data_IF_640951153443
#
_entry.id   IF_640951153443
#
_cell.length_a   1.000
_cell.length_b   1.000
_cell.length_c   1.000
_cell.angle_alpha   90.00
_cell.angle_beta   90.00
_cell.angle_gamma   90.00
#
_symmetry.space_group_name_H-M   'P 1'
#
loop_
_entity.id
_entity.type
_entity.pdbx_description
1 polymer ?
#
# COMPACT_ATOMS: atom_id res chain seq x y z
N UNK A 1 7.41 27.42 5.80
CA UNK A 1 7.23 26.52 6.44
C UNK A 1 8.27 25.65 5.76
N UNK A 2 9.57 25.63 6.32
CA UNK A 2 10.59 24.59 5.75
C UNK A 2 10.02 22.62 5.88
N UNK A 3 9.61 22.69 4.88
CA UNK A 3 9.02 21.31 5.38
C UNK A 3 10.62 20.47 4.56
N UNK A 4 11.10 20.46 5.75
CA UNK A 4 11.79 19.16 5.38
C UNK A 4 11.84 17.77 4.65
N UNK A 5 12.47 17.73 3.57
CA UNK A 5 12.20 16.18 3.02
C UNK A 5 12.00 15.01 3.71
N UNK A 6 11.26 13.87 3.80
CA UNK A 6 11.06 12.37 4.63
C UNK A 6 11.02 11.85 3.59
N UNK A 7 11.22 11.36 3.08
CA UNK A 7 11.33 9.50 2.31
C UNK A 7 11.53 8.83 3.34
N UNK A 8 10.92 7.29 2.30
CA UNK A 8 11.27 6.17 3.36
C UNK A 8 11.03 4.74 2.16
N UNK A 9 12.20 3.96 2.38
CA UNK A 9 12.17 2.30 2.09
C UNK A 9 11.45 1.19 2.75
N UNK A 10 10.51 1.24 1.96
CA UNK A 10 9.43 0.32 3.05
C UNK A 10 9.40 -1.03 2.68
N UNK A 11 10.37 -2.27 2.67
CA UNK A 11 10.22 -3.53 2.19
C UNK A 11 9.68 -4.45 3.12
N UNK A 12 8.68 -5.15 2.88
CA UNK A 12 7.91 -6.67 3.52
C UNK A 12 9.15 -7.61 3.60
N UNK A 13 9.68 -7.70 5.07
CA UNK A 13 10.62 -8.71 5.26
C UNK A 13 10.44 -10.17 4.86
N UNK A 14 9.72 -10.58 3.30
CA UNK A 14 9.57 -12.47 3.51
C UNK A 14 10.48 -12.46 2.63
N UNK A 15 11.66 -12.08 2.35
CA UNK A 15 12.53 -12.27 1.64
C UNK A 15 13.56 -11.40 1.17
N UNK A 16 14.69 -12.29 0.70
CA UNK A 16 16.05 -11.00 0.24
C UNK A 16 15.73 -9.81 -0.38
N UNK A 17 16.80 -8.88 -0.41
CA UNK A 17 16.82 -7.89 -1.67
C UNK A 17 16.82 -7.86 -2.48
N UNK A 18 16.32 -7.61 -3.96
CA UNK A 18 16.40 -7.80 -4.97
C UNK A 18 16.83 -6.12 -5.90
N UNK A 19 17.21 -5.87 -6.95
CA UNK A 19 17.27 -5.15 -7.64
C UNK A 19 16.19 -4.12 -7.73
N UNK A 20 15.03 -4.60 -8.15
CA UNK A 20 13.74 -3.78 -7.87
C UNK A 20 13.73 -3.04 -6.76
N UNK A 21 13.82 -3.43 -5.59
CA UNK A 21 14.36 -2.82 -4.56
C UNK A 21 15.12 -2.05 -4.07
N UNK A 22 16.35 -2.47 -4.72
CA UNK A 22 17.62 -1.75 -4.55
C UNK A 22 17.36 -0.34 -5.42
N UNK A 23 16.57 0.18 -6.62
CA UNK A 23 16.69 0.89 -7.39
C UNK A 23 15.58 1.81 -6.56
N UNK A 24 14.18 1.45 -5.75
CA UNK A 24 13.31 2.36 -4.91
C UNK A 24 14.06 2.59 -3.57
N UNK A 25 15.00 1.93 -2.72
CA UNK A 25 15.54 2.00 -1.78
C UNK A 25 16.70 3.71 -2.27
N UNK A 26 17.11 3.42 -3.34
CA UNK A 26 18.30 3.92 -3.54
C UNK A 26 18.11 5.08 -4.36
N UNK A 27 16.78 5.35 -5.16
CA UNK A 27 16.14 6.70 -5.10
C UNK A 27 15.49 7.72 -4.02
N UNK A 28 14.75 6.79 -3.08
CA UNK A 28 14.39 7.56 -2.05
C UNK A 28 15.63 8.08 -1.05
N UNK A 29 16.67 7.54 -1.03
CA UNK A 29 18.05 7.80 -0.06
C UNK A 29 18.59 9.35 -1.12
N UNK A 30 18.61 9.22 -2.76
CA UNK A 30 19.11 10.31 -3.50
C UNK A 30 18.29 11.21 -3.11
N UNK A 31 16.67 11.45 -3.38
CA UNK A 31 16.10 12.51 -2.71
C UNK A 31 16.19 13.13 -1.37
N UNK A 32 16.08 12.59 -0.48
CA UNK A 32 16.37 12.91 0.69
C UNK A 32 17.77 13.56 0.73
N UNK A 33 18.88 12.58 0.73
CA UNK A 33 20.06 13.61 0.02
C UNK A 33 20.41 14.80 -0.15
N UNK A 34 20.04 15.07 -2.20
CA UNK A 34 19.42 15.68 -2.45
C UNK A 34 19.12 17.06 -1.77
N UNK A 35 17.83 16.89 -0.86
CA UNK A 35 17.20 18.12 -0.63
C UNK A 35 17.06 17.98 0.96
N UNK A 36 18.64 17.84 1.26
CA UNK A 36 18.90 17.75 3.06
C UNK A 36 17.94 17.27 4.05
N UNK A 37 17.26 16.16 3.30
CA UNK A 37 16.03 15.56 4.02
C UNK A 37 16.41 14.22 4.70
N UNK A 38 15.56 13.45 5.03
CA UNK A 38 15.99 12.12 6.27
C UNK A 38 15.35 11.28 5.48
N UNK A 39 15.60 10.12 5.14
CA UNK A 39 15.77 8.57 4.64
C UNK A 39 15.43 7.94 5.67
N UNK A 40 14.18 7.09 5.82
CA UNK A 40 13.51 6.24 6.99
C UNK A 40 13.57 4.58 6.40
N UNK A 41 13.95 3.62 7.08
CA UNK A 41 13.91 2.68 6.76
C UNK A 41 12.29 1.96 7.79
N UNK A 42 11.28 1.55 7.04
CA UNK A 42 10.58 0.87 7.64
C UNK A 42 10.22 -0.92 7.47
N UNK A 43 10.29 -1.57 7.67
CA UNK A 43 9.75 -3.26 7.80
C UNK A 43 7.92 -3.01 7.97
N UNK A 44 7.14 -3.59 6.77
CA UNK A 44 6.16 -3.83 6.84
C UNK A 44 6.09 -5.70 6.85
N UNK A 45 5.63 -5.23 8.26
CA UNK A 45 6.28 -7.15 9.34
C UNK A 45 4.82 -7.47 9.75
N UNK A 46 3.79 -7.06 9.32
CA UNK A 46 2.61 -7.51 9.22
C UNK A 46 2.34 -8.67 9.18
N UNK A 47 2.66 -9.28 8.06
CA UNK A 47 2.53 -10.69 7.44
C UNK A 47 3.41 -11.69 8.21
N UNK A 48 3.02 -12.18 9.53
CA UNK A 48 3.84 -13.01 10.32
C UNK A 48 3.95 -14.41 10.05
N UNK A 49 3.24 -15.09 8.67
CA UNK A 49 4.04 -15.92 8.34
C UNK A 49 5.34 -16.26 7.96
N UNK A 50 5.21 -15.01 6.95
CA UNK A 50 6.47 -14.74 5.84
C UNK A 50 7.39 -13.96 6.33
N UNK A 51 7.16 -13.01 7.53
CA UNK A 51 8.03 -11.96 7.99
C UNK A 51 8.88 -13.08 8.90
N UNK A 52 10.50 -12.50 8.53
CA UNK A 52 11.61 -13.51 9.13
C UNK A 52 12.77 -12.69 9.62
N UNK A 53 13.36 -12.34 10.77
CA UNK A 53 14.62 -11.83 11.19
C UNK A 53 15.49 -12.10 10.72
N UNK A 54 15.83 -13.29 10.21
CA UNK A 54 16.85 -13.15 9.24
C UNK A 54 16.91 -12.32 7.68
N UNK A 55 15.84 -11.93 7.44
CA UNK A 55 15.88 -11.34 5.90
C UNK A 55 15.27 -9.61 6.74
N UNK A 56 15.33 -9.37 7.59
CA UNK A 56 15.87 -8.15 8.69
C UNK A 56 16.83 -7.88 8.42
N UNK A 57 17.33 -8.57 8.93
CA UNK A 57 19.21 -8.35 9.30
C UNK A 57 19.89 -8.21 7.88
N UNK A 58 19.32 -9.11 6.87
CA UNK A 58 20.03 -9.12 5.57
C UNK A 58 19.69 -7.98 4.49
N UNK A 59 18.25 -7.86 4.78
CA UNK A 59 18.17 -6.00 4.08
C UNK A 59 19.00 -5.13 4.71
N UNK A 60 19.15 -5.19 5.87
CA UNK A 60 19.63 -3.75 6.75
C UNK A 60 21.50 -4.19 6.17
N UNK A 61 21.83 -4.89 6.47
CA UNK A 61 22.83 -5.58 6.00
C UNK A 61 23.50 -5.06 4.56
N UNK A 62 22.41 -5.57 3.64
CA UNK A 62 22.61 -4.98 1.80
C UNK A 62 22.76 -3.36 2.06
N UNK A 63 21.76 -2.81 2.48
CA UNK A 63 21.49 -1.56 2.58
C UNK A 63 22.93 -0.74 2.89
N UNK A 64 23.62 -1.35 4.28
CA UNK A 64 24.93 -0.48 4.66
C UNK A 64 26.04 -0.69 3.48
N UNK A 65 26.08 -1.97 3.01
CA UNK A 65 26.75 -2.37 1.97
C UNK A 65 27.05 -1.74 0.64
N UNK A 66 25.56 -1.15 0.20
CA UNK A 66 25.38 -0.27 -0.94
C UNK A 66 25.84 1.34 -0.13
N UNK A 67 25.96 1.44 1.16
CA UNK A 67 26.19 3.13 1.77
C UNK A 67 24.96 3.56 1.60
N UNK A 68 23.61 2.90 1.65
CA UNK A 68 21.96 3.58 2.16
C UNK A 68 21.52 3.54 3.19
N UNK A 69 22.40 4.25 3.89
CA UNK A 69 22.45 4.63 5.51
C UNK A 69 20.93 5.38 5.58
N UNK A 70 20.58 4.87 6.85
CA UNK A 70 18.53 5.43 6.84
C UNK A 70 18.98 6.74 8.48
N UNK A 71 17.83 7.25 8.38
CA UNK A 71 18.14 8.13 9.89
C UNK A 71 17.56 7.57 10.77
N UNK A 72 17.75 7.48 11.96
CA UNK A 72 17.40 7.25 13.04
C UNK A 72 16.64 5.62 13.48
N UNK A 73 16.15 5.32 14.04
CA UNK A 73 15.93 4.02 14.14
C UNK A 73 14.70 3.45 13.00
N UNK A 74 15.09 1.94 12.74
CA UNK A 74 14.48 1.29 12.30
C UNK A 74 12.68 1.20 12.30
N UNK A 75 11.76 1.32 11.70
CA UNK A 75 10.33 1.34 12.53
C UNK A 75 9.55 0.21 11.91
N UNK A 76 8.66 -0.41 12.64
CA UNK A 76 8.14 -1.68 12.02
C UNK A 76 6.60 -1.46 12.29
N UNK A 77 5.84 -1.52 11.32
CA UNK A 77 4.48 -1.60 10.80
C UNK A 77 3.75 -2.04 11.91
N UNK A 78 4.17 -3.64 12.61
CA UNK A 78 3.99 -4.07 13.74
C UNK A 78 3.02 -3.12 14.90
N UNK A 79 4.55 -2.14 15.05
CA UNK A 79 4.02 -0.85 16.16
C UNK A 79 3.10 -0.18 16.08
N UNK A 80 2.30 0.05 14.67
CA UNK A 80 1.24 0.85 14.49
C UNK A 80 -0.10 0.03 14.35
N UNK A 81 -0.21 -1.18 15.17
CA UNK A 81 -1.29 -2.03 15.01
C UNK A 81 -2.63 -1.54 15.43
N UNK A 82 -2.27 -0.51 16.31
CA UNK A 82 -3.70 0.35 17.13
C UNK A 82 -4.04 1.69 16.44
N UNK A 83 -3.11 1.72 15.77
CA UNK A 83 -3.05 3.12 14.88
C UNK A 83 -3.91 2.87 13.93
N UNK A 84 -3.60 1.77 12.59
CA UNK A 84 -4.45 0.94 11.73
C UNK A 84 -6.28 0.78 12.20
N UNK A 85 -5.91 0.31 13.22
CA UNK A 85 -7.67 -0.03 14.15
C UNK A 85 -8.60 1.15 14.01
N UNK A 86 -7.63 2.01 14.71
CA UNK A 86 -8.13 3.24 14.88
C UNK A 86 -8.58 4.31 13.68
N UNK A 87 -7.73 4.26 12.51
CA UNK A 87 -7.87 4.65 10.90
C UNK A 87 -8.81 4.10 10.63
N UNK A 88 -9.13 2.58 10.43
CA UNK A 88 -9.91 1.76 9.97
C UNK A 88 -11.64 2.20 10.63
N UNK A 89 -11.65 2.11 11.82
CA UNK A 89 -12.92 2.40 12.67
C UNK A 89 -13.10 4.01 12.12
N UNK A 90 -12.17 5.13 12.26
CA UNK A 90 -12.98 6.93 12.03
C UNK A 90 -13.22 6.56 10.71
N UNK A 91 -12.58 5.79 9.77
CA UNK A 91 -13.33 5.77 8.26
C UNK A 91 -14.67 4.74 8.03
N UNK A 92 -15.05 3.93 9.44
CA UNK A 92 -16.09 3.15 9.24
C UNK A 92 -17.13 4.00 9.94
N UNK A 93 -17.16 4.93 11.18
CA UNK A 93 -17.74 5.94 11.19
C UNK A 93 -18.65 6.92 10.41
N UNK A 94 -17.47 7.23 9.45
CA UNK A 94 -17.87 8.17 8.33
C UNK A 94 -18.89 7.29 7.44
N UNK A 95 -18.57 6.48 7.16
CA UNK A 95 -19.47 5.50 6.30
C UNK A 95 -18.20 5.03 5.06
N UNK A 96 -17.13 5.50 4.90
CA UNK A 96 -15.72 5.29 4.13
C UNK A 96 -15.57 4.30 4.55
N UNK A 97 -15.65 2.91 5.27
CA UNK A 97 -15.49 1.70 5.28
C UNK A 97 -16.85 0.98 5.72
N UNK A 98 -16.73 -0.25 5.48
CA UNK A 98 -17.87 -1.52 5.46
C UNK A 98 -17.47 -2.38 5.56
N UNK A 99 -18.28 -3.65 6.39
CA UNK A 99 -18.03 -5.14 6.86
C UNK A 99 -18.78 -5.44 5.28
N UNK A 100 -18.32 -6.52 4.50
CA UNK A 100 -18.67 -7.43 3.59
C UNK A 100 -18.48 -8.55 3.74
N UNK A 101 -19.93 -9.30 3.82
CA UNK A 101 -20.22 -10.72 3.98
C UNK A 101 -20.53 -11.80 2.54
N UNK A 102 -19.54 -11.00 1.77
CA UNK A 102 -19.76 -11.84 0.45
C UNK A 102 -19.01 -12.91 0.18
N UNK A 103 -19.38 -14.13 -0.15
CA UNK A 103 -18.39 -15.01 -0.20
C UNK A 103 -17.71 -15.17 -1.40
N UNK A 104 -16.43 -15.84 -1.20
CA UNK A 104 -15.98 -16.21 -2.41
C UNK A 104 -16.52 -16.42 -3.78
N UNK A 105 -17.48 -18.05 -3.58
CA UNK A 105 -17.98 -18.14 -4.64
C UNK A 105 -18.97 -17.32 -5.05
N UNK A 106 -19.74 -16.24 -4.42
CA UNK A 106 -20.54 -15.07 -5.14
C UNK A 106 -19.81 -13.71 -5.84
N UNK A 107 -19.04 -13.86 -4.88
CA UNK A 107 -17.58 -12.75 -5.98
C UNK A 107 -17.16 -13.38 -7.60
N UNK A 108 -17.25 -14.57 -7.43
CA UNK A 108 -16.45 -15.35 -8.40
C UNK A 108 -17.53 -15.50 -9.44
N UNK A 109 -18.58 -15.27 -9.13
CA UNK A 109 -20.14 -15.34 -9.91
C UNK A 109 -20.23 -13.79 -10.54
N UNK A 110 -20.03 -12.99 -9.73
CA UNK A 110 -19.89 -11.45 -9.79
C UNK A 110 -19.10 -11.33 -11.05
N UNK A 111 -18.21 -11.46 -10.86
CA UNK A 111 -16.68 -11.01 -11.74
C UNK A 111 -17.23 -12.30 -13.27
N UNK A 112 -17.85 -13.41 -13.24
CA UNK A 112 -18.02 -14.02 -14.41
C UNK A 112 -19.15 -13.25 -15.34
N UNK A 113 -20.11 -12.82 -14.72
CA UNK A 113 -21.23 -11.99 -15.28
C UNK A 113 -20.54 -10.27 -15.58
N UNK A 114 -20.17 -9.75 -14.74
CA UNK A 114 -19.26 -8.73 -15.17
C UNK A 114 -18.60 -8.67 -16.57
N UNK A 115 -17.91 -9.81 -16.34
CA UNK A 115 -16.77 -9.93 -18.16
C UNK A 115 -17.63 -10.51 -19.00
N UNK A 116 -18.76 -11.22 -18.63
CA UNK A 116 -19.44 -12.14 -19.99
C UNK A 116 -20.27 -10.54 -20.57
N UNK A 117 -20.38 -9.51 -19.73
CA UNK A 117 -21.32 -8.43 -20.12
C UNK A 117 -20.32 -7.32 -20.52
N UNK A 118 -19.22 -7.80 -20.90
CA UNK A 118 -18.02 -6.43 -21.14
C UNK A 118 -17.74 -5.60 -20.45
N UNK A 119 -17.80 -5.64 -19.19
CA UNK A 119 -17.81 -4.65 -17.70
C UNK A 119 -16.96 -4.49 -16.82
N UNK A 120 -16.17 -3.97 -16.67
CA UNK A 120 -15.19 -4.41 -16.13
C UNK A 120 -15.73 -5.31 -14.35
N UNK A 121 -14.41 -5.92 -14.64
CA UNK A 121 -14.71 -6.89 -13.06
C UNK A 121 -14.47 -6.34 -11.80
N UNK A 122 -15.34 -5.40 -11.23
CA UNK A 122 -15.26 -4.66 -9.94
C UNK A 122 -16.40 -5.27 -8.96
N UNK A 123 -16.01 -5.39 -7.87
CA UNK A 123 -17.01 -5.57 -6.32
C UNK A 123 -18.25 -5.03 -6.85
N UNK A 124 -19.88 -5.24 -6.94
CA UNK A 124 -20.33 -5.25 -6.91
C UNK A 124 -21.18 -4.38 -6.18
N UNK A 125 -20.93 -4.00 -4.95
CA UNK A 125 -20.99 -2.77 -4.12
C UNK A 125 -22.37 -3.29 -3.06
N UNK A 126 -22.68 -4.56 -2.97
CA UNK A 126 -23.76 -5.30 -2.55
C UNK A 126 -24.05 -4.97 -0.93
N UNK A 127 -23.04 -5.24 -0.28
CA UNK A 127 -22.98 -4.65 1.81
C UNK A 127 -22.57 -3.56 1.43
N UNK A 128 -22.52 -2.54 0.68
CA UNK A 128 -22.92 -1.16 1.18
C UNK A 128 -23.97 -0.61 1.63
N UNK A 129 -25.03 -0.91 0.90
CA UNK A 129 -26.14 -0.75 1.77
C UNK A 129 -26.90 -1.36 3.55
N UNK A 130 -25.83 -1.76 3.58
CA UNK A 130 -26.61 -2.48 5.25
C UNK A 130 -26.29 -1.89 5.95
N UNK A 131 -27.51 -1.32 6.69
CA UNK A 131 -27.73 -0.57 7.92
C UNK A 131 -26.36 -1.19 8.69
N UNK A 132 -25.83 0.04 9.89
CA UNK A 132 -25.14 -0.67 10.95
C UNK A 132 -25.53 -1.59 11.59
N UNK A 133 -26.54 -1.67 12.10
CA UNK A 133 -27.55 -2.54 13.38
C UNK A 133 -27.52 -3.92 12.06
N UNK A 134 -28.01 -3.80 10.97
CA UNK A 134 -27.48 -5.16 10.69
C UNK A 134 -26.39 -5.75 10.35
N UNK A 135 -25.37 -4.98 9.84
CA UNK A 135 -23.85 -5.30 9.40
C UNK A 135 -23.55 -5.86 10.69
N UNK A 136 -23.63 -5.35 12.41
CA UNK A 136 -23.31 -5.83 13.77
C UNK A 136 -23.73 -7.41 13.36
N UNK A 137 -25.12 -7.44 13.20
CA UNK A 137 -26.42 -8.83 13.72
C UNK A 137 -25.11 -9.46 13.05
N UNK A 138 -24.70 -9.52 11.28
CA UNK A 138 -24.30 -10.31 10.70
C UNK A 138 -22.99 -10.48 11.10
N UNK A 139 -22.14 -9.96 11.56
CA UNK A 139 -20.84 -9.90 12.09
C UNK A 139 -21.06 -11.09 13.08
N UNK A 140 -21.89 -11.49 14.23
CA UNK A 140 -21.92 -12.23 15.08
C UNK A 140 -21.82 -13.65 14.64
N UNK A 141 -22.19 -14.09 13.71
CA UNK A 141 -22.66 -15.64 12.57
C UNK A 141 -21.67 -15.82 11.81
N UNK A 142 -21.32 -14.64 10.91
CA UNK A 142 -20.95 -15.05 9.25
C UNK A 142 -19.20 -14.13 9.65
N UNK A 143 -18.32 -14.57 9.02
CA UNK A 143 -16.97 -14.13 8.20
C UNK A 143 -17.39 -12.77 7.34
N UNK A 144 -16.53 -12.01 7.42
CA UNK A 144 -16.36 -10.98 6.87
C UNK A 144 -15.25 -9.97 6.99
N UNK A 145 -14.69 -9.06 5.59
CA UNK A 145 -13.59 -8.53 5.41
C UNK A 145 -13.97 -7.18 5.80
N UNK A 146 -13.49 -6.61 6.00
CA UNK A 146 -13.57 -5.16 5.32
C UNK A 146 -13.17 -4.20 4.44
N UNK A 147 -14.05 -3.61 3.91
CA UNK A 147 -13.84 -2.79 2.46
C UNK A 147 -13.88 -0.62 2.37
N UNK A 148 -13.12 -0.30 1.41
CA UNK A 148 -13.46 0.78 1.28
C UNK A 148 -14.56 1.22 0.63
N UNK A 149 -15.49 2.21 0.90
CA UNK A 149 -16.37 2.51 0.56
C UNK A 149 -16.35 3.98 -1.05
N UNK A 150 -14.93 3.83 -1.83
CA UNK A 150 -14.32 4.55 -2.60
C UNK A 150 -15.24 4.63 -3.92
N UNK A 151 -15.72 3.50 -4.37
CA UNK A 151 -16.52 3.78 -5.72
C UNK A 151 -17.31 4.73 -5.95
N UNK A 152 -18.18 5.47 -6.56
CA UNK A 152 -19.41 6.16 -6.64
C UNK A 152 -19.19 6.66 -8.28
N UNK A 153 -20.64 7.19 -8.56
CA UNK A 153 -20.72 7.71 -9.79
C UNK A 153 -20.15 8.83 -10.23
N UNK A 154 -19.91 9.90 -9.26
CA UNK A 154 -19.32 10.66 -9.18
C UNK A 154 -17.87 11.39 -8.47
N UNK A 155 -17.28 12.00 -9.06
CA UNK A 155 -15.84 12.27 -8.05
C UNK A 155 -15.02 11.67 -7.98
N UNK A 156 -13.63 12.81 -7.49
CA UNK A 156 -12.01 12.34 -8.16
C UNK A 156 -11.43 11.94 -7.07
N UNK A 157 -10.34 11.39 -7.73
CA UNK A 157 -9.11 11.23 -6.56
C UNK A 157 -7.89 11.58 -7.44
N UNK A 158 -7.00 12.68 -6.82
CA UNK A 158 -5.79 13.26 -7.41
C UNK A 158 -4.45 13.12 -7.03
N UNK A 159 -3.61 11.90 -7.65
CA UNK A 159 -2.41 11.77 -7.36
C UNK A 159 -1.50 12.97 -7.53
N UNK A 160 -0.80 13.54 -6.43
CA UNK A 160 0.30 14.48 -6.97
C UNK A 160 1.49 14.02 -7.46
N UNK A 161 2.12 13.76 -8.44
CA UNK A 161 3.02 13.19 -8.63
C UNK A 161 4.38 13.68 -9.67
N UNK A 162 5.25 13.70 -9.49
CA UNK A 162 6.69 14.55 -9.43
C UNK A 162 7.11 13.97 -11.38
N UNK A 163 6.72 12.97 -11.65
CA UNK A 163 7.22 12.43 -13.03
C UNK A 163 5.74 12.29 -13.87
N UNK A 164 4.84 11.99 -13.17
CA UNK A 164 4.05 12.23 -14.23
C UNK A 164 2.72 13.33 -14.10
N UNK A 165 3.16 14.03 -13.39
CA UNK A 165 1.90 15.31 -13.14
C UNK A 165 1.35 15.11 -12.26
N UNK A 166 -0.09 15.74 -12.42
CA UNK A 166 -1.76 15.57 -11.23
C UNK A 166 -1.73 13.92 -12.02
N UNK A 167 -2.10 12.76 -11.75
CA UNK A 167 -2.43 12.11 -12.51
C UNK A 167 -4.02 11.91 -11.58
N UNK A 168 -5.09 12.29 -12.11
CA UNK A 168 -6.41 12.00 -11.61
C UNK A 168 -7.44 11.13 -12.07
N UNK A 169 -7.95 10.16 -11.00
CA UNK A 169 -8.80 9.11 -11.42
C UNK A 169 -10.42 9.26 -11.09
N UNK A 170 -11.25 8.74 -11.59
CA UNK A 170 -12.68 8.88 -11.82
C UNK A 170 -12.92 7.85 -10.37
N UNK A 171 -13.87 8.24 -9.41
CA UNK A 171 -14.29 7.14 -8.66
C UNK A 171 -15.26 6.13 -8.94
N UNK A 172 -15.76 6.19 -10.27
CA UNK A 172 -16.05 5.36 -11.15
C UNK A 172 -15.55 4.16 -11.67
N UNK A 173 -14.48 4.44 -11.98
CA UNK A 173 -13.36 3.72 -12.22
C UNK A 173 -12.68 3.17 -10.99
N UNK A 174 -12.62 3.65 -9.88
CA UNK A 174 -12.30 2.44 -9.01
C UNK A 174 -12.74 1.61 -7.93
N UNK A 175 -12.66 0.58 -7.80
CA UNK A 175 -13.07 -0.31 -6.79
C UNK A 175 -13.44 -0.30 -5.14
N UNK A 176 -14.17 -0.78 -4.15
CA UNK A 176 -13.72 -1.12 -3.23
C UNK A 176 -13.07 -1.92 -3.12
N UNK A 177 -11.97 -1.30 -2.59
CA UNK A 177 -10.81 -2.66 -1.96
C UNK A 177 -11.28 -3.42 -0.80
N UNK A 178 -10.52 -4.66 -0.30
CA UNK A 178 -10.78 -5.21 0.62
C UNK A 178 -9.28 -4.68 1.47
N UNK A 179 -9.52 -3.95 2.66
CA UNK A 179 -8.59 -3.34 3.85
C UNK A 179 -8.25 -4.11 4.58
N UNK A 180 -8.72 -5.34 5.26
CA UNK A 180 -8.90 -6.15 6.12
C UNK A 180 -9.67 -7.26 5.74
N UNK A 181 -8.85 -8.70 5.89
CA UNK A 181 -9.09 -9.86 5.40
C UNK A 181 -10.39 -10.57 6.55
N UNK A 182 -10.52 -11.71 6.25
CA UNK A 182 -11.26 -12.24 6.89
C UNK A 182 -10.99 -12.98 8.60
N UNK A 183 -9.87 -12.99 8.76
CA UNK A 183 -8.80 -13.51 9.77
C UNK A 183 -8.35 -12.20 10.81
N UNK A 184 -8.76 -11.06 10.22
CA UNK A 184 -8.30 -9.78 10.45
C UNK A 184 -7.17 -8.80 10.20
N UNK A 185 -6.83 -9.62 9.61
CA UNK A 185 -5.25 -9.06 9.27
C UNK A 185 -5.72 -7.79 8.09
N UNK A 186 -4.62 -7.05 8.12
CA UNK A 186 -4.68 -5.48 7.46
C UNK A 186 -4.25 -6.51 5.70
N UNK A 187 -4.63 -5.81 4.56
CA UNK A 187 -4.07 -5.29 3.54
C UNK A 187 -3.32 -4.33 3.31
N UNK A 188 -2.26 -4.64 2.36
CA UNK A 188 -1.10 -3.44 2.26
C UNK A 188 -1.83 -1.50 2.31
N UNK A 189 -3.42 -1.28 1.57
CA UNK A 189 -3.75 -0.44 1.48
C UNK A 189 -3.44 0.86 2.73
N UNK A 190 -4.16 0.15 3.42
CA UNK A 190 -4.45 1.22 4.93
C UNK A 190 -3.35 1.28 5.66
N UNK A 191 -2.53 0.46 5.90
CA UNK A 191 -1.37 0.50 6.92
C UNK A 191 -0.15 1.20 6.46
N UNK A 192 0.03 0.98 5.05
CA UNK A 192 1.12 1.80 4.20
C UNK A 192 1.12 2.94 4.48
N UNK A 193 -0.50 3.74 4.24
CA UNK A 193 -0.87 4.83 4.14
C UNK A 193 -1.43 5.56 5.61
N UNK A 194 -1.37 4.89 6.65
CA UNK A 194 -1.36 5.62 8.13
C UNK A 194 -0.18 5.54 8.23
N UNK A 195 0.89 4.46 8.05
CA UNK A 195 2.26 4.69 8.05
C UNK A 195 2.83 6.02 8.16
N UNK A 196 2.64 6.00 6.56
CA UNK A 196 3.50 7.24 5.63
C UNK A 196 2.82 8.22 6.73
N UNK A 197 1.57 8.51 7.32
CA UNK A 197 1.37 9.99 7.95
C UNK A 197 1.91 9.76 9.12
N UNK A 198 1.61 8.57 9.74
CA UNK A 198 2.08 8.97 11.54
C UNK A 198 4.19 8.88 11.59
N UNK A 199 4.41 8.30 10.52
CA UNK A 199 6.08 8.81 10.18
C UNK A 199 6.46 9.76 9.71
N UNK A 200 5.48 10.57 9.20
CA UNK A 200 5.79 12.46 8.48
C UNK A 200 6.49 11.90 7.20
N UNK A 201 6.02 11.05 6.43
CA UNK A 201 6.82 11.40 4.91
C UNK A 201 5.73 12.27 4.40
N UNK A 202 6.65 12.55 3.79
CA UNK A 202 6.61 13.89 2.75
C UNK A 202 6.51 13.51 0.89
N UNK A 203 7.25 12.22 0.87
CA UNK A 203 7.43 11.90 -0.45
C UNK A 203 7.67 10.65 -0.52
N UNK A 204 6.74 9.82 -1.49
CA UNK A 204 6.70 8.38 -1.41
C UNK A 204 7.12 8.19 -3.08
N UNK A 205 8.58 7.52 -3.09
CA UNK A 205 9.31 7.41 -4.62
C UNK A 205 8.76 5.76 -4.63
N UNK A 206 8.27 5.11 -5.20
CA UNK A 206 8.13 3.78 -5.47
C UNK A 206 7.60 3.31 -6.67
N UNK A 207 7.42 2.33 -7.25
CA UNK A 207 6.91 1.44 -8.61
C UNK A 207 6.32 1.87 -9.21
N UNK A 208 5.93 2.61 -10.28
CA UNK A 208 5.02 3.08 -11.52
C UNK A 208 3.77 1.87 -11.30
N UNK A 209 4.06 0.30 -10.85
CA UNK A 209 3.01 -0.74 -10.64
C UNK A 209 1.95 0.17 -9.63
N UNK A 210 2.30 0.29 -8.08
CA UNK A 210 1.14 1.44 -7.43
C UNK A 210 0.81 2.45 -7.86
N UNK A 211 0.78 2.87 -8.80
CA UNK A 211 0.54 4.17 -8.69
C UNK A 211 -1.37 4.35 -8.88
N UNK A 212 -2.46 3.15 -9.23
CA UNK A 212 -3.43 2.81 -8.56
C UNK A 212 -3.46 2.81 -7.21
N UNK A 213 -3.01 2.12 -6.37
CA UNK A 213 -2.45 2.04 -5.14
C UNK A 213 -2.54 3.27 -4.58
N UNK A 214 -2.19 4.51 -5.06
CA UNK A 214 -1.53 6.06 -4.29
C UNK A 214 -3.34 6.75 -4.32
N UNK A 215 -4.07 6.22 -5.92
CA UNK A 215 -5.24 7.18 -5.47
C UNK A 215 -6.11 6.06 -4.35
N UNK A 216 -5.89 5.11 -4.23
CA UNK A 216 -6.73 4.64 -2.81
C UNK A 216 -5.80 4.84 -1.75
N UNK A 217 -4.48 5.42 -1.65
CA UNK A 217 -3.78 5.61 -0.41
C UNK A 217 -4.37 7.53 -0.01
N UNK A 218 -4.33 7.86 -1.38
CA UNK A 218 -4.83 9.55 -1.01
C UNK A 218 -6.07 10.03 -0.58
N UNK A 219 -7.04 9.03 -0.93
CA UNK A 219 -7.93 9.23 -0.58
C UNK A 219 -8.46 9.22 0.60
N UNK A 220 -7.53 7.65 1.11
CA UNK A 220 -8.17 7.06 2.52
C UNK A 220 -7.20 8.28 3.73
N UNK A 221 -6.19 8.89 3.50
CA UNK A 221 -5.55 9.50 3.86
C UNK A 221 -5.72 11.13 4.07
N UNK A 222 -6.68 11.39 3.28
CA UNK A 222 -7.33 12.83 3.26
C UNK A 222 -8.47 12.51 4.07
N UNK A 223 -9.23 12.38 3.92
CA UNK A 223 -10.68 11.43 4.63
C UNK A 223 -10.32 11.40 6.13
N UNK A 224 -8.65 10.68 6.36
CA UNK A 224 -8.56 10.90 7.91
C UNK A 224 -8.21 12.08 8.18
N UNK A 225 -8.26 13.15 7.36
CA UNK A 225 -7.67 14.68 7.93
C UNK A 225 -6.04 14.75 7.84
N UNK A 226 -5.33 13.60 6.70
CA UNK A 226 -3.99 13.93 6.82
C UNK A 226 -4.12 14.49 5.55
N UNK A 227 -2.62 15.01 5.08
CA UNK A 227 -2.12 15.56 4.24
C UNK A 227 -1.52 14.72 3.32
N UNK A 228 -1.93 14.24 1.89
CA UNK A 228 -0.97 13.30 1.24
C UNK A 228 0.49 13.44 0.80
N UNK A 229 1.18 12.88 0.56
CA UNK A 229 2.78 12.67 0.50
C UNK A 229 2.46 13.06 -1.02
N UNK A 230 3.84 13.78 -1.36
CA UNK A 230 4.32 14.19 -3.28
C UNK A 230 4.67 12.62 -3.10
N UNK A 231 3.78 12.22 -4.51
CA UNK A 231 4.60 10.62 -5.28
C UNK A 231 5.86 11.33 -6.49
N UNK A 232 6.01 9.93 -6.60
CA UNK A 232 7.17 9.72 -7.39
C UNK A 232 7.02 8.27 -8.12
N UNK A 233 6.12 7.52 -8.90
CA UNK A 233 5.86 6.45 -9.68
C UNK A 233 7.10 6.40 -10.46
N UNK A 234 8.29 5.80 -10.09
CA UNK A 234 9.57 5.34 -11.35
C UNK A 234 9.02 4.08 -12.60
N UNK A 235 9.11 4.35 -13.19
CA UNK A 235 9.60 2.90 -14.37
C UNK A 235 10.05 1.72 -13.24
N UNK A 236 9.54 0.49 -13.65
CA UNK A 236 9.60 -0.47 -13.37
C UNK A 236 11.03 -1.63 -14.08
N UNK A 237 11.99 -2.17 -13.30
CA UNK A 237 13.47 -3.11 -14.06
C UNK A 237 12.90 -4.05 -14.91
N UNK A 238 13.26 -3.88 -15.73
CA UNK A 238 12.21 -5.14 -16.90
C UNK A 238 13.81 -6.24 -17.22
N UNK A 239 13.20 -7.07 -17.23
CA UNK A 239 14.05 -8.53 -17.97
C UNK A 239 14.32 -8.44 -19.40
N UNK A 240 15.02 -9.60 -20.03
CA UNK A 240 15.55 -9.04 -21.98
C UNK A 240 14.32 -9.12 -22.77
N UNK A 241 13.42 -10.11 -21.67
CA UNK A 241 12.22 -10.19 -22.34
C UNK A 241 10.55 -9.43 -22.36
N UNK A 242 11.34 -8.11 -21.42
CA UNK A 242 9.93 -6.94 -21.42
C UNK A 242 9.69 -7.23 -20.48
N UNK A 243 9.74 -8.46 -19.68
CA UNK A 243 8.49 -8.48 -18.58
C UNK A 243 9.10 -7.89 -17.24
N UNK A 244 8.55 -7.56 -15.91
CA UNK A 244 9.15 -6.72 -14.74
C UNK A 244 9.99 -8.12 -14.56
N UNK A 245 11.18 -7.30 -13.96
CA UNK A 245 12.31 -7.86 -13.44
C UNK A 245 11.86 -8.24 -11.74
N UNK A 246 11.72 -10.02 -11.87
CA UNK A 246 11.33 -10.41 -10.39
C UNK A 246 12.25 -11.54 -10.28
N UNK A 247 11.93 -11.83 -8.71
CA UNK A 247 13.04 -13.13 -8.28
C UNK A 247 12.63 -14.34 -9.12
N UNK A 248 11.53 -14.82 -9.65
CA UNK A 248 11.37 -16.13 -10.75
C UNK A 248 11.79 -15.61 -12.07
N UNK A 249 12.16 -14.32 -12.41
CA UNK A 249 12.31 -13.88 -13.56
C UNK A 249 14.24 -13.55 -13.71
N UNK A 250 14.80 -14.15 -12.56
CA UNK A 250 16.49 -14.31 -12.96
C UNK A 250 16.69 -12.83 -12.29
N UNK A 251 15.99 -12.20 -11.20
CA UNK A 251 17.02 -11.22 -10.28
C UNK A 251 17.43 -11.50 -9.51
N UNK A 252 18.71 -11.39 -9.34
CA UNK A 252 19.82 -11.49 -8.50
C UNK A 252 19.66 -10.85 -7.35
N UNK A 253 19.86 -11.26 -6.10
CA UNK A 253 19.71 -10.83 -4.70
C UNK A 253 21.02 -10.07 -4.69
N UNK A 254 21.01 -8.68 -3.72
CA UNK A 254 22.32 -8.44 -3.33
C UNK A 254 23.26 -8.97 -2.92
N UNK A 255 23.08 -9.83 -1.94
CA UNK A 255 23.90 -10.98 -1.73
C UNK A 255 24.45 -11.48 -2.69
N UNK A 256 23.80 -12.37 -3.85
CA UNK A 256 24.67 -12.87 -4.94
C UNK A 256 25.73 -11.98 -4.97
N UNK A 257 25.32 -10.93 -5.94
CA UNK A 257 25.91 -9.81 -6.43
C UNK A 257 27.22 -9.43 -5.44
N UNK A 258 27.21 -9.54 -4.65
CA UNK A 258 28.08 -9.13 -3.38
C UNK A 258 29.78 -10.33 -3.40
N UNK A 259 29.20 -11.46 -3.64
CA UNK A 259 29.85 -12.15 -3.46
C UNK A 259 30.41 -12.64 -5.09
#
# INVERSE_FOLDING_TARGET
MNNQVVTRFAPSPTGLLHLGNVRTALLNWLYAAKHGGRFLLRFEDTDQDRSQIEYIEAIKADLLWLGLEWNGDVLFQSKHAGQHTTALHALAEKGQAYRCFCSESQLSIDRKLATSRGLPPRYAGRCRALSRAESEQKAESQPFVWRLAIHASEGEVTVPDLLHGHVTFAQRDLDDPVVVRSDGTFTFLLPNAVDDAVDGITHVLRGDDHLTNSAYQVWLIEHLGYHAPMYLHHGLLLGQDGTKLSKRSGSHSVAELRE
#
